data_IF_500843064748
#
_entry.id   IF_500843064748
#
_cell.length_a   1.000
_cell.length_b   1.000
_cell.length_c   1.000
_cell.angle_alpha   90.00
_cell.angle_beta   90.00
_cell.angle_gamma   90.00
#
_symmetry.space_group_name_H-M   'P 1'
#
loop_
_entity.id
_entity.type
_entity.pdbx_description
1 polymer ?
#
# COMPACT_ATOMS: atom_id res chain seq x y z
N UNK A 1 -16.62 -42.74 36.65
CA UNK A 1 -17.41 -41.60 37.07
C UNK A 1 -18.43 -40.47 36.26
N UNK A 2 -19.55 -40.30 36.39
CA UNK A 2 -20.35 -39.63 34.99
C UNK A 2 -21.05 -38.46 35.86
N UNK A 3 -20.92 -37.43 35.97
CA UNK A 3 -21.40 -36.54 36.76
C UNK A 3 -22.64 -35.96 35.73
N UNK A 4 -24.21 -36.04 36.16
CA UNK A 4 -25.26 -35.04 36.06
C UNK A 4 -25.27 -33.83 35.44
N UNK A 5 -25.82 -33.62 34.30
CA UNK A 5 -26.30 -32.74 33.56
C UNK A 5 -27.55 -32.15 34.46
N UNK A 6 -27.17 -30.38 34.87
CA UNK A 6 -28.24 -30.15 34.88
C UNK A 6 -28.84 -28.88 34.35
N UNK A 7 -30.30 -29.31 33.66
CA UNK A 7 -30.89 -28.35 33.37
C UNK A 7 -32.35 -27.40 34.26
N UNK A 8 -32.11 -25.78 34.31
CA UNK A 8 -32.95 -25.29 34.47
C UNK A 8 -32.90 -24.06 34.04
N UNK A 9 -34.11 -24.07 32.72
CA UNK A 9 -34.69 -23.01 32.09
C UNK A 9 -36.29 -22.96 33.09
N UNK A 10 -36.63 -21.91 33.30
CA UNK A 10 -38.00 -21.42 34.14
C UNK A 10 -38.38 -20.36 33.43
N UNK A 11 -39.53 -19.95 33.04
CA UNK A 11 -39.84 -19.34 32.17
C UNK A 11 -41.32 -18.76 32.91
N UNK A 12 -40.76 -17.11 33.48
CA UNK A 12 -42.28 -16.81 33.95
C UNK A 12 -42.35 -15.65 33.43
N UNK A 13 -43.99 -15.57 32.51
CA UNK A 13 -44.56 -14.38 31.86
C UNK A 13 -45.44 -13.91 33.14
N UNK A 14 -45.29 -12.67 33.39
CA UNK A 14 -46.36 -12.10 34.70
C UNK A 14 -46.53 -11.28 33.50
N UNK A 15 -48.01 -10.89 33.60
CA UNK A 15 -48.75 -9.64 32.95
C UNK A 15 -49.20 -8.01 33.69
N UNK A 16 -49.60 -7.83 33.08
CA UNK A 16 -50.33 -6.33 33.48
C UNK A 16 -50.15 -5.20 34.74
N UNK A 17 -49.76 -4.37 34.19
CA UNK A 17 -50.24 -2.80 34.59
C UNK A 17 -50.14 -1.96 34.07
N UNK A 18 -51.02 -1.06 33.19
CA UNK A 18 -50.97 0.44 32.91
C UNK A 18 -50.88 1.24 33.91
N UNK A 19 -50.17 1.92 33.76
CA UNK A 19 -49.73 3.06 34.59
C UNK A 19 -49.43 4.62 33.68
N UNK A 20 -50.98 5.09 33.75
CA UNK A 20 -51.12 6.45 33.10
C UNK A 20 -50.00 7.39 33.99
N UNK A 21 -49.10 7.94 33.06
CA UNK A 21 -48.06 9.15 33.94
C UNK A 21 -48.15 9.71 32.70
N UNK A 22 -49.14 11.05 32.68
CA UNK A 22 -48.87 12.76 32.03
C UNK A 22 -47.71 13.03 31.26
N UNK A 23 -48.58 12.91 30.44
CA UNK A 23 -47.80 13.97 29.65
C UNK A 23 -47.55 15.18 29.66
N UNK A 24 -45.84 15.78 30.24
CA UNK A 24 -45.33 17.08 30.03
C UNK A 24 -44.91 17.17 28.72
N UNK A 25 -45.89 18.22 28.57
CA UNK A 25 -45.19 18.91 27.04
C UNK A 25 -43.84 19.58 27.26
N UNK A 26 -42.63 18.78 26.72
CA UNK A 26 -41.48 19.30 26.26
C UNK A 26 -41.63 20.47 25.59
N UNK A 27 -41.10 21.12 25.88
CA UNK A 27 -41.17 22.84 24.92
C UNK A 27 -40.01 22.16 24.24
N UNK A 28 -39.84 22.05 22.95
CA UNK A 28 -38.76 21.09 22.34
C UNK A 28 -38.45 22.87 21.27
N UNK A 29 -37.20 22.99 21.85
CA UNK A 29 -36.84 24.42 21.58
C UNK A 29 -36.10 24.14 20.16
N UNK A 30 -37.21 24.80 19.36
CA UNK A 30 -36.78 24.82 17.71
C UNK A 30 -35.68 25.40 17.93
N UNK A 31 -34.37 25.35 17.88
CA UNK A 31 -33.44 25.32 17.94
C UNK A 31 -33.23 25.80 16.21
N UNK A 32 -33.40 27.26 15.65
CA UNK A 32 -33.82 27.17 14.28
C UNK A 32 -32.31 26.60 12.91
N UNK A 33 -32.74 25.51 13.02
CA UNK A 33 -32.15 24.61 12.01
C UNK A 33 -31.72 25.16 10.73
N UNK A 34 -30.83 26.04 10.27
CA UNK A 34 -30.64 26.85 9.58
C UNK A 34 -29.82 25.49 8.49
N UNK A 35 -30.89 24.84 7.47
CA UNK A 35 -30.40 23.72 6.52
C UNK A 35 -29.69 25.12 5.24
N UNK A 36 -28.67 24.29 5.22
CA UNK A 36 -27.87 24.86 3.62
C UNK A 36 -29.15 24.56 2.43
N UNK A 37 -28.63 26.08 1.97
CA UNK A 37 -29.65 26.26 0.91
C UNK A 37 -29.11 25.73 -0.76
N UNK A 38 -29.74 25.51 -1.52
CA UNK A 38 -29.62 24.47 -2.64
C UNK A 38 -28.52 25.22 -3.42
N UNK A 39 -28.37 26.36 -3.40
CA UNK A 39 -27.87 27.24 -4.67
C UNK A 39 -26.51 27.27 -3.77
N UNK A 40 -26.05 27.56 -2.70
CA UNK A 40 -24.52 26.82 -1.96
C UNK A 40 -24.33 25.82 -2.29
N UNK A 41 -24.68 24.28 -2.29
CA UNK A 41 -24.38 23.45 -2.72
C UNK A 41 -24.03 23.48 -3.79
N UNK A 42 -25.01 24.03 -4.83
CA UNK A 42 -24.61 23.94 -6.69
C UNK A 42 -23.06 24.57 -6.54
N UNK A 43 -23.39 25.92 -5.66
CA UNK A 43 -21.86 26.40 -6.44
C UNK A 43 -20.10 25.98 -5.97
N UNK A 44 -20.31 25.12 -4.76
CA UNK A 44 -19.59 24.47 -4.13
C UNK A 44 -19.34 23.49 -4.75
N UNK A 45 -20.24 22.53 -5.30
CA UNK A 45 -19.85 21.49 -6.28
C UNK A 45 -19.00 21.83 -7.25
N UNK A 46 -19.80 22.55 -8.04
CA UNK A 46 -19.16 23.15 -9.46
C UNK A 46 -17.44 23.88 -8.71
N UNK A 47 -17.25 24.34 -8.16
CA UNK A 47 -15.72 24.69 -7.58
C UNK A 47 -15.25 23.67 -7.52
N UNK A 48 -15.54 22.63 -6.89
CA UNK A 48 -14.90 20.77 -6.55
C UNK A 48 -14.47 20.48 -7.88
N UNK A 49 -15.56 20.80 -8.57
CA UNK A 49 -15.73 19.79 -10.05
C UNK A 49 -14.18 20.38 -10.94
N UNK A 50 -14.56 21.79 -10.70
CA UNK A 50 -12.85 22.43 -11.42
C UNK A 50 -11.88 22.25 -10.70
N UNK A 51 -11.62 22.23 -8.89
CA UNK A 51 -10.37 21.52 -8.57
C UNK A 51 -9.58 20.11 -8.64
N UNK A 52 -11.52 19.39 -8.55
CA UNK A 52 -10.69 17.78 -9.17
C UNK A 52 -10.14 17.57 -10.58
N UNK A 53 -10.45 18.38 -11.39
CA UNK A 53 -10.04 18.16 -12.84
C UNK A 53 -8.69 18.55 -12.85
N UNK A 54 -8.35 19.90 -12.42
CA UNK A 54 -6.66 20.06 -12.18
C UNK A 54 -5.63 18.58 -11.50
N UNK A 55 -6.77 18.69 -10.18
CA UNK A 55 -5.94 17.93 -9.41
C UNK A 55 -5.90 16.51 -9.53
N UNK A 56 -6.31 15.84 -10.13
CA UNK A 56 -6.32 14.33 -10.62
C UNK A 56 -5.36 13.89 -11.43
N UNK A 57 -5.00 14.41 -12.42
CA UNK A 57 -3.60 13.99 -12.85
C UNK A 57 -2.49 13.71 -12.66
N UNK A 58 -2.42 15.41 -11.59
CA UNK A 58 -0.73 15.14 -10.72
C UNK A 58 -0.77 14.34 -9.76
N UNK A 59 -1.99 14.11 -8.92
CA UNK A 59 -1.74 12.80 -7.62
C UNK A 59 -1.21 11.65 -8.57
N UNK A 60 -2.16 11.24 -9.86
CA UNK A 60 -1.26 9.84 -10.01
C UNK A 60 0.21 10.11 -10.06
N UNK A 61 0.85 10.80 -10.98
CA UNK A 61 2.20 11.13 -11.14
C UNK A 61 3.29 11.02 -9.78
N UNK A 62 2.43 11.58 -8.73
CA UNK A 62 3.40 11.37 -7.32
C UNK A 62 3.09 9.98 -6.91
N UNK A 63 1.81 9.32 -7.23
CA UNK A 63 2.36 8.11 -6.81
C UNK A 63 3.25 7.24 -7.16
N UNK A 64 2.95 7.32 -8.61
CA UNK A 64 3.71 6.76 -9.57
C UNK A 64 5.83 7.01 -8.87
N UNK A 65 5.83 7.88 -8.98
CA UNK A 65 7.04 8.83 -8.88
C UNK A 65 7.79 8.00 -7.02
N UNK A 66 6.53 7.91 -5.94
CA UNK A 66 6.82 7.47 -5.34
C UNK A 66 6.93 5.89 -5.01
N UNK A 67 6.38 5.23 -6.31
CA UNK A 67 6.97 3.73 -6.19
C UNK A 67 8.04 3.50 -7.16
N UNK A 68 8.76 4.26 -7.68
CA UNK A 68 9.77 3.94 -7.96
C UNK A 68 10.98 4.51 -7.33
N UNK A 69 10.46 5.26 -6.31
CA UNK A 69 12.07 5.15 -5.22
C UNK A 69 11.40 4.18 -3.65
N UNK A 70 10.49 3.65 -3.88
CA UNK A 70 10.42 2.28 -2.96
C UNK A 70 11.13 1.24 -3.81
N UNK A 71 11.08 1.22 -5.22
CA UNK A 71 11.77 0.37 -5.82
C UNK A 71 13.77 0.69 -5.72
N UNK A 72 13.54 1.67 -6.03
CA UNK A 72 15.64 2.00 -5.83
C UNK A 72 15.48 1.69 -4.61
N UNK A 73 14.99 1.94 -3.57
CA UNK A 73 15.57 1.46 -2.20
C UNK A 73 15.61 0.10 -1.99
N UNK A 74 14.68 -0.77 -2.98
CA UNK A 74 15.02 -2.33 -2.89
C UNK A 74 15.96 -2.58 -3.44
N UNK A 75 16.25 -1.82 -4.12
CA UNK A 75 17.56 -2.73 -5.64
C UNK A 75 18.53 -2.13 -4.58
N UNK A 76 18.73 -1.08 -3.69
CA UNK A 76 19.62 -0.57 -2.84
C UNK A 76 20.12 -1.82 -1.73
N UNK A 77 18.93 -2.10 -0.97
CA UNK A 77 18.50 -3.41 -0.04
C UNK A 77 19.39 -4.61 -0.95
N UNK A 78 18.89 -5.21 -2.06
CA UNK A 78 19.68 -6.67 -2.48
C UNK A 78 20.91 -5.76 -2.38
N UNK A 79 21.78 -4.82 -2.80
CA UNK A 79 22.74 -4.61 -3.23
C UNK A 79 23.55 -4.47 -1.87
N UNK A 80 23.29 -4.34 -0.78
CA UNK A 80 23.72 -4.37 0.48
C UNK A 80 23.93 -5.77 0.25
N UNK A 81 23.10 -6.65 -0.03
CA UNK A 81 23.21 -7.82 0.76
C UNK A 81 23.76 -8.73 -0.38
N UNK A 82 24.02 -8.91 -1.29
CA UNK A 82 24.82 -9.13 -2.28
C UNK A 82 26.67 -8.46 -1.95
N UNK A 83 27.15 -7.29 -1.51
CA UNK A 83 28.08 -7.01 -1.03
C UNK A 83 28.33 -7.98 0.62
N UNK A 84 27.34 -7.67 1.51
CA UNK A 84 27.37 -8.76 2.53
C UNK A 84 28.44 -10.17 2.70
N UNK A 85 27.46 -10.91 0.56
CA UNK A 85 27.86 -12.07 0.48
C UNK A 85 29.53 -11.84 0.35
N UNK A 86 29.69 -10.84 -0.47
CA UNK A 86 31.38 -10.83 -0.77
C UNK A 86 32.01 -10.70 0.57
N UNK A 87 31.58 -9.91 1.66
CA UNK A 87 32.50 -9.90 2.27
C UNK A 87 32.93 -11.15 3.19
N UNK A 88 32.22 -11.96 3.21
CA UNK A 88 31.80 -13.38 3.54
C UNK A 88 32.96 -14.30 3.24
N UNK A 89 32.69 -14.46 1.62
CA UNK A 89 32.92 -15.44 0.91
C UNK A 89 33.77 -14.96 -0.16
N UNK A 90 34.26 -13.77 0.07
CA UNK A 90 35.51 -13.31 -1.27
C UNK A 90 34.41 -12.79 -2.51
N UNK A 91 33.47 -13.59 -2.64
CA UNK A 91 33.04 -13.89 -4.36
C UNK A 91 31.58 -13.43 -4.23
N UNK A 92 31.24 -13.01 -5.22
CA UNK A 92 29.47 -12.65 -5.82
C UNK A 92 29.05 -14.08 -5.73
N UNK A 93 27.52 -14.21 -5.45
CA UNK A 93 26.94 -15.54 -5.89
C UNK A 93 26.92 -15.95 -7.15
N UNK A 94 27.43 -16.86 -8.07
CA UNK A 94 26.82 -17.10 -9.66
C UNK A 94 25.29 -17.18 -10.25
N UNK A 95 24.69 -16.06 -10.16
CA UNK A 95 23.10 -16.50 -10.08
C UNK A 95 22.66 -15.47 -11.33
N UNK A 96 21.17 -15.76 -11.51
CA UNK A 96 20.85 -14.89 -13.00
C UNK A 96 19.37 -14.98 -12.60
N UNK A 97 18.71 -14.66 -11.28
CA UNK A 97 17.16 -14.72 -11.20
C UNK A 97 16.20 -13.81 -11.66
N UNK A 98 15.51 -14.11 -12.47
CA UNK A 98 14.34 -13.21 -13.75
C UNK A 98 13.27 -12.79 -12.81
N UNK A 99 12.96 -13.40 -12.10
CA UNK A 99 11.79 -12.50 -10.96
C UNK A 99 12.12 -12.54 -9.17
N UNK A 100 11.52 -11.73 -8.06
CA UNK A 100 11.55 -11.23 -7.35
C UNK A 100 11.35 -12.56 -6.28
N UNK A 101 10.57 -13.57 -6.86
CA UNK A 101 10.20 -15.15 -6.01
C UNK A 101 11.91 -15.82 -6.35
N UNK A 102 12.36 -15.47 -7.45
CA UNK A 102 13.60 -16.87 -7.58
C UNK A 102 14.76 -15.54 -6.76
N UNK A 103 14.98 -14.30 -6.77
CA UNK A 103 15.89 -13.28 -5.95
C UNK A 103 15.76 -13.84 -4.46
N UNK A 104 14.16 -14.28 -3.80
CA UNK A 104 14.25 -14.45 -2.75
C UNK A 104 14.79 -15.62 -2.37
N UNK A 105 14.40 -16.95 -3.15
CA UNK A 105 14.82 -17.76 -2.75
C UNK A 105 16.35 -18.17 -2.94
N UNK A 106 17.14 -17.27 -3.77
CA UNK A 106 18.55 -17.33 -3.92
C UNK A 106 19.31 -16.38 -2.42
N UNK A 107 18.34 -15.63 -2.02
CA UNK A 107 18.71 -14.46 -0.93
C UNK A 107 17.07 -14.23 -0.33
N UNK A 108 17.40 -15.26 0.78
CA UNK A 108 16.26 -14.88 2.08
C UNK A 108 16.30 -13.53 3.07
N UNK A 109 17.72 -13.34 2.80
CA UNK A 109 17.87 -11.55 3.79
C UNK A 109 17.13 -10.75 2.85
N UNK A 110 17.07 -10.34 1.31
CA UNK A 110 16.51 -9.72 0.87
C UNK A 110 14.80 -9.52 1.02
N UNK A 111 14.05 -8.62 1.31
CA UNK A 111 12.47 -8.80 1.52
C UNK A 111 12.01 -7.37 0.68
N UNK A 112 11.44 -7.14 -0.07
CA UNK A 112 11.15 -5.97 -1.09
C UNK A 112 10.18 -5.39 -0.31
N UNK A 113 9.68 -3.93 -0.15
CA UNK A 113 8.73 -3.29 0.22
C UNK A 113 7.82 -3.08 -1.20
N UNK A 114 8.42 -3.31 -2.66
CA UNK A 114 7.45 -2.70 -3.81
C UNK A 114 6.41 -3.99 -3.88
N UNK A 115 5.39 -4.05 -4.22
CA UNK A 115 4.28 -4.75 -4.80
C UNK A 115 5.08 -5.49 -6.06
N UNK A 116 5.08 -6.59 -6.88
CA UNK A 116 5.24 -7.22 -7.39
C UNK A 116 4.29 -6.59 -8.79
N UNK A 117 2.88 -5.90 -8.99
CA UNK A 117 2.19 -5.15 -9.31
C UNK A 117 2.59 -4.00 -9.93
N UNK A 118 3.52 -3.73 -9.18
CA UNK A 118 4.32 -2.49 -9.47
C UNK A 118 5.61 -2.49 -10.42
N UNK A 119 6.56 -3.40 -9.78
CA UNK A 119 7.58 -4.04 -10.33
C UNK A 119 7.88 -5.17 -9.98
N UNK A 120 8.80 -5.21 -10.93
CA UNK A 120 9.40 -7.13 -11.32
C UNK A 120 10.67 -6.66 -11.10
N UNK A 121 11.45 -7.60 -10.63
CA UNK A 121 12.84 -7.59 -10.16
C UNK A 121 13.52 -8.53 -10.87
N UNK A 122 14.54 -8.21 -11.50
CA UNK A 122 16.21 -9.01 -11.62
C UNK A 122 17.26 -8.76 -11.26
N UNK A 123 17.64 -10.02 -11.16
CA UNK A 123 19.38 -9.94 -10.89
C UNK A 123 19.95 -10.98 -11.76
N UNK A 124 21.51 -10.30 -12.22
CA UNK A 124 22.57 -10.84 -13.18
C UNK A 124 24.06 -10.59 -11.97
N UNK A 125 24.28 -11.94 -11.68
CA UNK A 125 25.73 -11.85 -10.67
C UNK A 125 26.62 -13.01 -11.32
N UNK A 126 27.70 -12.51 -11.12
CA UNK A 126 29.22 -13.54 -11.52
C UNK A 126 30.41 -13.55 -10.13
N UNK A 127 31.26 -13.99 -10.96
CA UNK A 127 32.04 -14.09 -9.39
C UNK A 127 32.87 -12.60 -9.50
N UNK A 128 32.54 -12.16 -10.18
CA UNK A 128 33.23 -10.49 -9.90
C UNK A 128 32.60 -9.41 -9.67
N UNK A 129 31.08 -9.59 -10.01
CA UNK A 129 30.12 -8.44 -10.13
C UNK A 129 28.50 -8.84 -10.35
N UNK A 130 27.92 -7.41 -10.44
CA UNK A 130 26.36 -8.08 -9.98
C UNK A 130 25.85 -6.31 -11.17
N UNK A 131 24.75 -6.91 -11.74
CA UNK A 131 23.67 -5.97 -12.24
C UNK A 131 22.23 -6.30 -11.49
N UNK A 132 21.40 -5.24 -11.44
CA UNK A 132 20.29 -5.35 -10.63
C UNK A 132 19.64 -4.66 -11.54
N UNK A 133 18.15 -5.01 -11.73
CA UNK A 133 17.32 -4.52 -12.71
C UNK A 133 15.54 -4.50 -11.85
N UNK A 134 14.88 -3.41 -12.04
CA UNK A 134 13.46 -3.08 -11.65
C UNK A 134 12.92 -2.91 -12.87
N UNK A 135 12.03 -3.28 -13.36
CA UNK A 135 11.33 -3.28 -14.45
C UNK A 135 9.60 -2.84 -13.98
N UNK A 136 9.07 -1.94 -14.09
CA UNK A 136 7.46 -1.23 -14.05
C UNK A 136 6.72 -2.26 -15.02
N UNK A 137 5.98 -2.33 -14.46
CA UNK A 137 4.51 -3.85 -14.93
C UNK A 137 3.61 -2.57 -15.81
N UNK A 138 3.25 -1.88 -15.28
CA UNK A 138 2.10 -1.08 -15.92
C UNK A 138 1.81 -0.21 -15.75
N UNK A 139 0.64 0.69 -16.37
CA UNK A 139 0.17 2.17 -16.45
C UNK A 139 1.43 2.84 -16.62
N UNK A 140 1.61 4.03 -15.60
CA UNK A 140 2.48 5.47 -15.73
C UNK A 140 4.14 4.73 -14.96
N UNK A 141 3.74 3.06 -14.90
CA UNK A 141 5.12 2.97 -14.67
C UNK A 141 5.80 1.84 -15.92
N UNK A 142 4.79 1.48 -16.92
CA UNK A 142 5.40 0.90 -17.56
C UNK A 142 5.87 1.36 -18.40
N UNK A 143 7.43 0.33 -18.58
CA UNK A 143 8.39 0.98 -19.59
C UNK A 143 9.42 1.65 -19.29
N UNK A 144 9.36 2.06 -17.35
CA UNK A 144 10.49 2.46 -16.58
C UNK A 144 11.19 1.20 -16.31
N UNK A 145 12.31 1.11 -16.38
CA UNK A 145 13.42 0.57 -15.41
C UNK A 145 14.99 0.96 -15.13
N UNK A 146 15.10 0.62 -14.05
CA UNK A 146 16.19 1.10 -13.15
C UNK A 146 17.33 -0.03 -12.87
N UNK A 147 17.99 0.35 -13.34
CA UNK A 147 19.36 -0.70 -13.03
C UNK A 147 20.09 0.23 -11.84
N UNK A 148 21.38 -1.12 -11.54
CA UNK A 148 22.17 -0.92 -10.59
C UNK A 148 23.15 -2.08 -10.36
N UNK A 149 24.35 -1.65 -10.96
CA UNK A 149 25.38 -2.35 -10.95
C UNK A 149 26.19 -2.12 -9.80
N UNK A 150 27.36 -3.53 -9.48
CA UNK A 150 28.09 -3.10 -8.30
C UNK A 150 29.38 -2.06 -8.21
N UNK A 151 29.72 -1.84 -8.98
CA UNK A 151 30.50 -0.53 -9.19
C UNK A 151 29.78 1.04 -8.90
N UNK A 152 28.39 1.13 -8.21
CA UNK A 152 27.29 1.70 -7.97
C UNK A 152 27.09 3.00 -9.20
N UNK A 153 26.90 2.23 -10.73
CA UNK A 153 26.54 3.22 -12.02
C UNK A 153 24.94 2.60 -11.63
N UNK A 154 24.20 3.53 -11.82
CA UNK A 154 23.17 3.48 -11.96
C UNK A 154 22.35 4.33 -13.17
N UNK A 155 21.42 3.61 -13.57
CA UNK A 155 20.76 3.62 -14.94
C UNK A 155 19.13 3.98 -15.22
N UNK A 156 19.10 4.99 -15.79
CA UNK A 156 17.08 4.76 -15.70
C UNK A 156 17.17 4.81 -16.85
N UNK A 157 15.80 4.04 -17.28
CA UNK A 157 15.02 4.66 -18.81
C UNK A 157 13.51 4.32 -18.79
N UNK A 158 12.69 5.44 -19.07
CA UNK A 158 11.26 5.52 -19.56
C UNK A 158 10.59 5.94 -18.22
N UNK A 159 11.47 6.04 -17.09
CA UNK A 159 10.86 6.28 -15.61
C UNK A 159 10.29 7.91 -15.71
N UNK A 160 9.12 8.25 -14.97
CA UNK A 160 8.90 9.54 -14.87
C UNK A 160 9.85 10.11 -13.45
N UNK A 161 10.61 9.69 -12.59
CA UNK A 161 11.85 10.08 -12.20
C UNK A 161 12.66 9.10 -12.27
N UNK A 162 14.23 9.56 -12.41
CA UNK A 162 15.49 9.39 -12.34
C UNK A 162 15.53 8.65 -11.02
N UNK A 163 17.17 8.48 -10.84
CA UNK A 163 18.21 8.30 -9.56
C UNK A 163 18.25 9.28 -8.69
#
# INVERSE_FOLDING_TARGET
MLGKVGAGFSVTVVALARADMASKGDVVDRRNNRGFTLIEVMVVVAILAILAAIALPAYGNYIARSKIRTAQADLRALSAVLENHRQRTLLYPVAAPADAAAIKAAFPAWNPATKSADFGFSANSDASGYTLAASGVSGKLGGCTLTLAQDGTTGDAGCLAGW
#
